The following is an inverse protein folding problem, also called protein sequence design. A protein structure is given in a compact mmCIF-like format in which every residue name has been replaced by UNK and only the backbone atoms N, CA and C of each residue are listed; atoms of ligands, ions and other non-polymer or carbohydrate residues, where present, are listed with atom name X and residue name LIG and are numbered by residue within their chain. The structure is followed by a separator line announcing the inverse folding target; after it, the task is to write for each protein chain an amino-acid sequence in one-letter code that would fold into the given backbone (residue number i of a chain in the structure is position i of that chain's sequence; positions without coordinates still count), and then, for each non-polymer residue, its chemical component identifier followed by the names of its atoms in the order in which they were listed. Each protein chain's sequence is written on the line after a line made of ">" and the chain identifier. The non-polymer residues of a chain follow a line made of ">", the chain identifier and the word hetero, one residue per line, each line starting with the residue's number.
data_IF_128756692325
#
_entry.id   IF_128756692325
#
_cell.length_a   1.000
_cell.length_b   1.000
_cell.length_c   1.000
_cell.angle_alpha   90.00
_cell.angle_beta   90.00
_cell.angle_gamma   90.00
#
_symmetry.space_group_name_H-M   'P 1'
#
loop_
_entity.id
_entity.type
_entity.pdbx_description
1 polymer ?
#
# COMPACT_ATOMS: atom_id res chain seq x y z
N UNK A 1 17.42 17.00 13.74
CA UNK A 1 17.26 16.17 14.87
C UNK A 1 16.73 14.70 14.16
N UNK A 2 17.17 13.43 14.50
CA UNK A 2 17.04 12.65 13.64
C UNK A 2 15.86 11.99 14.84
N UNK A 3 14.74 11.47 14.38
CA UNK A 3 13.95 10.79 15.38
C UNK A 3 14.33 8.93 15.28
N UNK A 4 14.53 8.09 15.84
CA UNK A 4 14.85 7.36 15.88
C UNK A 4 13.89 6.19 15.22
N UNK A 5 14.25 5.45 14.68
CA UNK A 5 13.29 4.46 13.93
C UNK A 5 13.56 3.10 14.94
N UNK A 6 12.23 2.93 15.35
CA UNK A 6 12.15 2.01 16.66
C UNK A 6 12.31 0.69 15.94
N UNK A 7 13.10 -0.43 16.56
CA UNK A 7 12.93 -1.73 16.03
C UNK A 7 11.33 -2.28 16.00
N UNK A 8 11.77 -3.99 14.89
CA UNK A 8 10.61 -4.06 15.23
C UNK A 8 10.39 -5.21 16.50
N UNK A 9 9.00 -4.88 17.15
CA UNK A 9 8.12 -5.42 17.86
C UNK A 9 6.78 -5.80 17.62
N UNK A 10 7.03 -7.18 17.13
CA UNK A 10 6.19 -8.56 16.96
C UNK A 10 4.37 -8.03 17.67
N UNK A 11 5.08 -7.74 18.94
CA UNK A 11 3.43 -8.09 20.07
C UNK A 11 3.46 -6.53 19.84
N UNK A 12 3.24 -5.24 19.34
CA UNK A 12 2.97 -4.17 19.72
C UNK A 12 2.03 -3.79 19.23
N UNK A 13 0.61 -3.50 19.85
CA UNK A 13 -0.53 -3.85 19.74
C UNK A 13 -0.61 -1.87 19.69
N UNK A 14 -1.57 -1.51 18.61
CA UNK A 14 -1.85 0.08 18.68
C UNK A 14 -1.36 0.97 17.41
N UNK A 15 -1.58 1.88 17.24
CA UNK A 15 -1.16 3.00 16.00
C UNK A 15 0.03 2.94 16.61
N UNK A 16 1.05 3.63 15.50
CA UNK A 16 2.31 4.00 16.38
C UNK A 16 2.47 5.36 16.63
N UNK A 17 3.66 5.66 17.25
CA UNK A 17 3.47 7.51 18.17
C UNK A 17 3.77 8.00 16.89
N UNK A 18 4.19 7.59 15.14
CA UNK A 18 4.37 8.27 14.46
C UNK A 18 3.50 8.99 13.47
N UNK A 19 1.96 8.05 13.82
CA UNK A 19 0.71 8.61 13.71
C UNK A 19 0.15 10.10 13.89
N UNK A 20 0.20 10.25 12.52
CA UNK A 20 -0.65 11.81 12.51
C UNK A 20 -2.15 11.56 11.83
N UNK A 21 -3.01 12.00 12.54
CA UNK A 21 -4.59 11.23 12.43
C UNK A 21 -4.74 12.14 10.73
N UNK A 22 -5.51 11.15 10.04
CA UNK A 22 -6.16 11.61 9.28
C UNK A 22 -5.21 12.49 8.00
N UNK A 23 -4.02 11.48 7.89
CA UNK A 23 -2.62 12.18 6.89
C UNK A 23 -3.25 11.25 4.96
N UNK A 24 -4.15 10.78 5.05
CA UNK A 24 -4.70 10.38 4.16
C UNK A 24 -5.57 11.10 3.53
N UNK A 25 -6.51 11.35 4.35
CA UNK A 25 -7.74 12.43 4.14
C UNK A 25 -6.87 13.87 3.16
N UNK A 26 -5.99 14.24 3.73
CA UNK A 26 -5.27 15.13 3.24
C UNK A 26 -4.52 15.03 1.73
N UNK A 27 -4.37 13.75 1.97
CA UNK A 27 -3.39 13.38 0.91
C UNK A 27 -4.09 12.91 -0.70
N UNK A 28 -5.27 12.13 -0.62
CA UNK A 28 -6.50 11.68 -1.62
C UNK A 28 -7.23 13.28 -1.90
N UNK A 29 -7.46 14.30 -1.10
CA UNK A 29 -7.84 15.63 -1.19
C UNK A 29 -7.00 16.64 -2.39
N UNK A 30 -5.88 16.41 -1.94
CA UNK A 30 -4.84 16.92 -2.76
C UNK A 30 -4.53 16.32 -4.34
N UNK A 31 -4.28 15.45 -3.94
CA UNK A 31 -4.54 14.17 -5.16
C UNK A 31 -5.50 14.52 -5.77
N UNK A 32 -6.73 14.58 -5.42
CA UNK A 32 -7.75 15.16 -6.38
C UNK A 32 -7.94 16.13 -7.47
N UNK A 33 -7.48 17.52 -6.47
CA UNK A 33 -7.55 18.65 -6.78
C UNK A 33 -6.41 18.49 -8.07
N UNK A 34 -5.53 18.14 -7.46
CA UNK A 34 -4.33 17.79 -8.79
C UNK A 34 -5.07 16.83 -9.98
N UNK A 35 -5.90 16.05 -9.70
CA UNK A 35 -5.67 15.02 -11.25
C UNK A 35 -7.02 15.86 -11.81
N UNK A 36 -7.92 16.66 -11.08
CA UNK A 36 -8.82 17.80 -11.99
C UNK A 36 -8.32 18.95 -13.14
N UNK A 37 -7.20 19.40 -12.49
CA UNK A 37 -6.03 20.02 -13.30
C UNK A 37 -5.57 19.60 -14.70
N UNK A 38 -4.95 18.34 -14.02
CA UNK A 38 -4.25 17.48 -15.32
C UNK A 38 -5.52 16.56 -16.37
N UNK A 39 -6.51 16.77 -15.85
CA UNK A 39 -8.19 16.12 -17.11
C UNK A 39 -7.49 14.67 -16.26
N UNK A 40 -7.21 14.03 -15.44
CA UNK A 40 -7.25 12.51 -14.68
C UNK A 40 -8.33 12.05 -14.74
N UNK A 41 -8.67 11.35 -15.11
CA UNK A 41 -10.16 10.55 -14.54
C UNK A 41 -9.98 9.45 -13.36
N UNK A 42 -8.74 8.80 -13.01
CA UNK A 42 -8.76 8.10 -11.94
C UNK A 42 -7.56 8.81 -10.87
N UNK A 43 -7.66 8.26 -9.60
CA UNK A 43 -6.48 8.42 -8.66
C UNK A 43 -6.05 7.18 -8.24
N UNK A 44 -4.67 6.45 -8.57
CA UNK A 44 -4.56 5.52 -7.84
C UNK A 44 -3.69 5.81 -6.55
N UNK A 45 -4.13 4.71 -5.69
CA UNK A 45 -3.35 4.79 -4.23
C UNK A 45 -2.68 3.08 -4.05
N UNK A 46 -1.73 3.12 -3.40
CA UNK A 46 -1.27 1.43 -2.54
C UNK A 46 -1.67 1.34 -1.18
N UNK A 47 -2.87 2.00 -0.46
CA UNK A 47 -3.18 1.98 0.85
C UNK A 47 -3.93 0.70 0.64
N UNK A 48 -3.77 -0.03 1.71
CA UNK A 48 -4.37 -1.44 2.09
C UNK A 48 -5.28 -1.54 3.01
N UNK A 49 -6.12 -2.58 3.83
CA UNK A 49 -6.47 -2.63 4.68
C UNK A 49 -5.59 -4.14 5.50
N UNK A 50 -5.44 -5.03 4.92
CA UNK A 50 -4.92 -6.11 5.32
C UNK A 50 -3.40 -5.97 6.23
N UNK A 51 -2.43 -4.63 6.11
CA UNK A 51 -1.65 -4.58 6.57
C UNK A 51 -1.73 -4.38 8.34
N UNK A 52 -1.09 -4.82 9.35
CA UNK A 52 -1.25 -4.32 10.73
C UNK A 52 -1.42 -3.92 11.19
N UNK A 53 -1.43 -2.46 10.67
CA UNK A 53 -1.51 -0.65 11.06
C UNK A 53 -2.69 -0.57 11.49
N UNK A 54 -3.79 -1.12 10.96
CA UNK A 54 -5.22 -0.90 11.11
C UNK A 54 -5.97 1.14 11.04
N UNK A 55 -4.81 1.73 9.80
CA UNK A 55 -5.28 3.05 10.29
C UNK A 55 -7.35 3.20 9.42
N UNK A 56 -7.52 4.01 10.15
CA UNK A 56 -8.66 4.41 9.77
C UNK A 56 -9.23 4.60 8.54
N UNK A 57 -7.86 5.77 8.28
CA UNK A 57 -7.74 6.33 6.86
C UNK A 57 -7.34 5.95 5.58
N UNK A 58 -6.88 4.07 5.48
CA UNK A 58 -6.91 3.52 5.14
C UNK A 58 -7.82 2.27 4.20
N UNK A 59 -8.57 2.24 5.16
CA UNK A 59 -9.90 1.24 5.05
C UNK A 59 -11.05 2.02 4.05
N UNK A 60 -11.44 0.86 2.73
CA UNK A 60 -12.11 1.15 1.81
C UNK A 60 -13.00 1.18 1.82
N UNK A 61 -14.26 1.47 3.26
CA UNK A 61 -15.16 2.32 3.21
C UNK A 61 -15.36 3.53 3.64
N UNK A 62 -13.52 3.81 4.02
CA UNK A 62 -13.49 5.44 4.48
C UNK A 62 -13.29 5.99 2.75
N UNK A 63 -12.34 5.08 1.73
CA UNK A 63 -11.65 5.99 0.65
C UNK A 63 -13.19 6.01 -0.61
N UNK A 64 -14.04 5.22 -0.37
CA UNK A 64 -15.80 4.91 -0.80
C UNK A 64 -15.82 6.49 -0.54
N UNK A 65 -16.14 6.73 1.28
CA UNK A 65 -16.69 7.80 1.18
C UNK A 65 -16.37 9.11 1.11
N UNK A 66 -14.90 9.38 1.00
CA UNK A 66 -13.92 10.18 0.19
C UNK A 66 -14.13 10.38 -0.71
N UNK A 67 -14.18 9.51 -1.96
CA UNK A 67 -14.50 9.54 -3.21
C UNK A 67 -16.11 10.43 -3.48
N UNK A 68 -16.98 10.15 -2.98
CA UNK A 68 -18.16 10.48 -3.37
C UNK A 68 -17.96 12.17 -2.80
N UNK A 69 -17.75 12.44 -1.27
CA UNK A 69 -17.65 13.83 -0.63
C UNK A 69 -17.00 15.01 -2.17
N UNK A 70 -15.43 14.39 -2.47
CA UNK A 70 -15.05 14.77 -3.59
C UNK A 70 -15.31 14.94 -4.72
N UNK A 71 -16.18 13.96 -5.00
CA UNK A 71 -16.72 14.17 -6.61
C UNK A 71 -17.97 15.04 -6.34
N UNK A 72 -18.64 14.99 -5.46
CA UNK A 72 -20.01 16.32 -5.38
C UNK A 72 -19.20 17.62 -5.40
N UNK A 73 -17.70 17.67 -4.40
CA UNK A 73 -17.50 19.03 -4.20
C UNK A 73 -16.60 19.60 -5.24
N UNK A 74 -15.99 18.69 -6.73
CA UNK A 74 -15.52 19.76 -7.86
C UNK A 74 -16.85 19.07 -8.86
N UNK A 75 -17.66 18.72 -8.74
CA UNK A 75 -18.84 18.50 -9.43
C UNK A 75 -18.29 17.65 -10.58
N UNK A 76 -17.35 16.48 -10.16
CA UNK A 76 -16.69 15.57 -11.48
C UNK A 76 -16.29 14.56 -10.80
N UNK A 77 -16.44 13.15 -11.51
CA UNK A 77 -16.53 12.13 -11.19
C UNK A 77 -14.94 11.69 -11.54
N UNK A 78 -14.08 11.48 -10.52
CA UNK A 78 -12.51 10.88 -10.41
C UNK A 78 -12.05 9.82 -9.62
N UNK A 79 -12.48 9.03 -10.24
CA UNK A 79 -12.53 7.16 -9.69
C UNK A 79 -10.92 6.98 -8.72
N UNK A 80 -11.73 6.55 -7.52
CA UNK A 80 -10.48 6.42 -6.28
C UNK A 80 -10.22 5.07 -6.74
N UNK A 81 -9.07 4.25 -7.42
CA UNK A 81 -8.66 3.13 -7.46
C UNK A 81 -7.45 2.91 -6.04
N UNK A 82 -7.68 1.14 -5.48
CA UNK A 82 -6.73 0.47 -4.47
C UNK A 82 -6.88 -0.75 -4.88
N UNK A 83 -5.66 -0.80 -5.84
CA UNK A 83 -5.57 -2.10 -6.46
C UNK A 83 -4.91 -3.46 -5.59
N UNK A 84 -4.41 -2.50 -4.57
CA UNK A 84 -4.00 -3.24 -3.11
C UNK A 84 -4.88 -3.36 -2.32
N UNK A 85 -6.19 -3.04 -2.46
CA UNK A 85 -6.81 -2.61 -0.72
C UNK A 85 -6.68 -4.27 -0.42
N UNK A 86 -7.14 -5.78 -1.28
CA UNK A 86 -7.42 -6.74 -0.57
C UNK A 86 -5.91 -7.64 -0.78
N UNK A 87 -5.14 -7.40 -0.79
CA UNK A 87 -3.95 -7.81 -1.43
C UNK A 87 -2.86 -7.66 0.06
N UNK A 88 -2.55 -8.89 0.25
CA UNK A 88 -1.54 -9.28 0.99
C UNK A 88 -0.17 -8.98 0.96
N UNK A 89 0.92 -8.80 1.34
CA UNK A 89 2.71 -8.76 0.83
C UNK A 89 2.61 -10.20 -0.26
N UNK A 90 2.13 -11.14 0.29
CA UNK A 90 2.84 -12.17 -0.64
C UNK A 90 2.01 -12.31 -2.02
N UNK A 91 1.15 -11.51 -2.32
CA UNK A 91 0.07 -11.24 -3.64
C UNK A 91 0.15 -9.71 -4.02
N UNK A 92 0.87 -9.23 -3.35
CA UNK A 92 1.54 -7.67 -4.00
C UNK A 92 2.50 -8.17 -4.86
N UNK A 93 3.68 -9.32 -4.17
CA UNK A 93 4.53 -9.49 -4.69
C UNK A 93 4.39 -10.36 -6.34
N UNK A 94 3.30 -11.49 -6.00
CA UNK A 94 2.14 -11.78 -7.27
C UNK A 94 2.46 -11.19 -8.08
N UNK A 95 1.45 -9.66 -7.90
CA UNK A 95 1.07 -8.66 -9.00
C UNK A 95 2.21 -8.40 -9.58
N UNK A 96 3.35 -8.24 -8.52
CA UNK A 96 4.63 -7.25 -9.42
C UNK A 96 4.96 -8.61 -10.51
N UNK A 97 5.02 -10.13 -10.22
CA UNK A 97 5.53 -10.83 -10.97
C UNK A 97 4.75 -10.89 -12.39
N UNK A 98 3.60 -10.79 -11.87
CA UNK A 98 2.55 -10.97 -13.28
C UNK A 98 2.85 -10.19 -14.44
N UNK A 99 3.11 -9.18 -13.43
CA UNK A 99 3.75 -7.49 -14.91
C UNK A 99 5.03 -8.27 -15.19
N UNK A 100 5.84 -8.92 -14.74
CA UNK A 100 7.22 -8.92 -14.80
C UNK A 100 8.02 -8.29 -14.36
N UNK A 101 7.86 -7.80 -13.76
CA UNK A 101 8.58 -6.27 -12.61
C UNK A 101 9.13 -6.78 -11.51
N UNK A 102 9.13 -8.38 -10.84
CA UNK A 102 9.37 -8.49 -9.68
C UNK A 102 11.03 -8.38 -9.60
N UNK A 103 12.08 -8.23 -10.58
CA UNK A 103 13.33 -8.10 -9.75
C UNK A 103 13.11 -6.25 -9.81
N UNK A 104 12.52 -5.45 -10.76
CA UNK A 104 12.46 -4.25 -10.69
C UNK A 104 12.08 -3.72 -9.41
N UNK A 105 11.19 -4.88 -8.83
CA UNK A 105 10.02 -3.96 -7.58
C UNK A 105 11.55 -4.27 -6.45
N UNK A 106 11.84 -5.71 -6.80
CA UNK A 106 12.77 -6.07 -5.57
C UNK A 106 14.24 -5.53 -5.27
N UNK A 107 14.61 -4.76 -6.34
CA UNK A 107 16.11 -4.24 -6.26
C UNK A 107 15.68 -3.04 -6.37
N UNK A 108 14.98 -2.18 -6.66
CA UNK A 108 15.09 -0.95 -6.96
C UNK A 108 14.10 0.05 -6.32
N UNK A 109 13.21 -0.33 -5.71
CA UNK A 109 12.28 0.35 -4.51
C UNK A 109 12.71 0.49 -3.28
N UNK A 110 12.37 1.04 -2.57
CA UNK A 110 12.49 1.52 -0.74
C UNK A 110 11.13 1.27 -0.01
N UNK A 111 11.87 0.27 0.93
CA UNK A 111 10.42 0.21 1.68
C UNK A 111 11.47 0.04 3.41
N UNK A 112 12.93 0.23 3.22
CA UNK A 112 13.47 0.05 4.60
C UNK A 112 13.19 1.23 5.50
N UNK A 113 13.09 1.57 6.09
CA UNK A 113 12.64 2.77 7.10
C UNK A 113 13.73 3.65 7.42
N UNK A 114 15.72 2.87 7.38
CA UNK A 114 16.57 3.13 7.55
C UNK A 114 16.90 3.28 5.83
N UNK A 115 16.59 3.79 4.75
CA UNK A 115 16.40 4.20 3.64
C UNK A 115 17.61 3.30 2.96
N UNK A 116 17.65 2.11 2.88
CA UNK A 116 18.26 0.61 2.64
C UNK A 116 17.49 0.36 1.45
N UNK A 117 17.80 0.19 0.11
CA UNK A 117 16.94 0.32 -0.96
C UNK A 117 16.85 -1.61 -1.07
N UNK A 118 16.13 -2.47 -1.72
CA UNK A 118 15.96 -3.30 -2.06
C UNK A 118 15.27 -4.12 -0.54
N UNK A 119 16.18 -5.53 -0.85
CA UNK A 119 15.77 -6.29 0.43
C UNK A 119 16.12 -5.83 1.86
N UNK A 120 16.52 -4.54 1.94
CA UNK A 120 16.79 -3.14 3.02
C UNK A 120 17.74 -3.76 4.10
N UNK A 121 17.45 -3.04 5.06
CA UNK A 121 18.84 -3.93 6.66
C UNK A 121 17.99 -4.83 7.25
N UNK A 122 17.35 -5.49 7.15
CA UNK A 122 16.80 -6.74 7.39
C UNK A 122 16.30 -6.61 8.94
N UNK A 123 16.15 -5.84 9.59
CA UNK A 123 16.07 -5.43 11.17
C UNK A 123 14.80 -4.59 11.61
N UNK A 124 14.29 -3.24 10.03
CA UNK A 124 13.12 -2.46 10.93
C UNK A 124 11.75 -3.38 10.01
N UNK A 125 10.95 -3.13 10.99
CA UNK A 125 9.58 -3.31 10.97
C UNK A 125 9.03 -3.71 9.30
N UNK A 126 9.21 -2.81 8.17
CA UNK A 126 9.08 -2.66 7.28
C UNK A 126 9.69 -3.94 6.15
N UNK A 127 11.03 -3.79 6.54
CA UNK A 127 11.81 -4.43 6.11
C UNK A 127 11.48 -6.42 6.19
N UNK A 128 11.13 -6.13 7.44
CA UNK A 128 10.58 -7.71 8.21
C UNK A 128 9.04 -8.11 7.18
N UNK A 129 7.89 -7.31 6.94
CA UNK A 129 6.93 -7.70 6.52
C UNK A 129 6.86 -8.00 5.08
N UNK A 130 8.22 -6.97 4.46
CA UNK A 130 8.00 -7.17 3.27
C UNK A 130 8.91 -8.62 2.24
N UNK A 131 10.21 -9.05 3.35
CA UNK A 131 10.54 -10.05 3.12
C UNK A 131 9.76 -11.42 3.37
N UNK A 132 8.83 -11.48 4.46
CA UNK A 132 8.11 -12.59 4.83
C UNK A 132 6.95 -12.59 3.74
N UNK A 133 6.38 -11.37 2.94
CA UNK A 133 5.49 -11.95 1.99
C UNK A 133 6.10 -11.94 0.91
N UNK A 134 7.52 -11.93 0.54
CA UNK A 134 8.34 -12.51 -0.20
C UNK A 134 8.67 -14.06 -0.08
N UNK A 135 9.30 -14.38 0.97
CA UNK A 135 9.09 -15.06 1.43
C UNK A 135 8.35 -16.40 1.27
N UNK A 136 6.93 -16.06 1.44
CA UNK A 136 5.51 -16.82 1.60
C UNK A 136 5.28 -16.46 0.04
N UNK A 137 5.39 -16.25 -1.12
CA UNK A 137 5.39 -16.00 -2.11
C UNK A 137 6.27 -16.68 -3.32
N UNK A 138 7.76 -16.93 -2.83
CA UNK A 138 8.65 -17.82 -3.11
C UNK A 138 8.02 -19.39 -2.96
N UNK A 139 7.84 -19.20 -1.61
CA UNK A 139 7.39 -21.15 -1.14
C UNK A 139 6.14 -21.12 -1.73
N UNK A 140 5.38 -20.42 -2.65
CA UNK A 140 4.27 -21.18 -3.12
C UNK A 140 3.95 -20.09 -4.25
N UNK A 141 4.91 -20.47 -5.25
CA UNK A 141 4.57 -18.82 -6.34
C UNK A 141 2.74 -19.02 -6.90
N UNK A 142 2.68 -20.44 -7.27
CA UNK A 142 1.42 -20.83 -8.24
C UNK A 142 0.31 -20.77 -7.02
N UNK A 143 0.24 -21.05 -6.04
CA UNK A 143 -1.08 -20.91 -5.33
C UNK A 143 -1.26 -19.46 -4.51
N UNK A 144 -0.57 -18.67 -4.65
CA UNK A 144 -0.11 -17.14 -3.96
C UNK A 144 -0.61 -16.28 -5.40
N UNK A 145 -0.17 -16.57 -6.48
CA UNK A 145 -0.79 -16.27 -7.95
C UNK A 145 -2.21 -16.40 -8.05
N UNK A 146 -2.53 -17.57 -8.23
CA UNK A 146 -4.04 -18.04 -8.09
C UNK A 146 -4.99 -17.12 -6.87
N UNK A 147 -4.14 -17.18 -5.51
CA UNK A 147 -5.66 -16.18 -5.48
C UNK A 147 -5.38 -14.65 -5.70
N UNK A 148 -4.05 -14.33 -5.83
CA UNK A 148 -4.23 -12.70 -6.31
C UNK A 148 -4.91 -12.79 -7.45
N UNK A 149 -4.84 -13.37 -8.74
CA UNK A 149 -5.74 -13.73 -9.50
C UNK A 149 -7.06 -13.30 -9.46
N UNK A 150 -7.78 -14.48 -8.86
CA UNK A 150 -9.16 -13.96 -7.98
C UNK A 150 -9.47 -13.18 -7.22
N UNK A 151 -8.62 -12.24 -6.33
CA UNK A 151 -8.85 -11.07 -5.88
C UNK A 151 -8.98 -9.90 -7.12
N UNK A 152 -8.06 -9.73 -8.01
CA UNK A 152 -7.85 -8.72 -8.71
C UNK A 152 -8.98 -8.81 -10.33
N UNK A 153 -9.55 -10.19 -10.33
CA UNK A 153 -9.94 -10.30 -11.49
C UNK A 153 -9.06 -10.71 -12.82
N UNK A 154 -7.81 -10.65 -12.57
CA UNK A 154 -6.73 -10.90 -13.88
C UNK A 154 -6.50 -12.01 -14.18
N UNK A 155 -6.67 -12.46 -15.27
CA UNK A 155 -6.26 -13.87 -16.08
C UNK A 155 -4.65 -14.30 -16.23
#
# INVERSE_FOLDING_TARGET
>A
DSIPVPDYEPDASGIPNTFVPGRNILFLTLTAIYAYQVKAEAIITGVCETDFSGYPDCRDEFVKALHHAVSLGMAKDIRFETPLMWLNKAETWALADYWGQLDLVRHETLTCYNGIKGDGCGQCAACNLRANGLSQYLGDKVGVMTVMKQKTGLQ
#
